data_IF_828882443812
#
_entry.id   IF_828882443812
#
_cell.length_a   1.000
_cell.length_b   1.000
_cell.length_c   1.000
_cell.angle_alpha   90.00
_cell.angle_beta   90.00
_cell.angle_gamma   90.00
#
_symmetry.space_group_name_H-M   'P 1'
#
loop_
_entity.id
_entity.type
_entity.pdbx_description
1 polymer ?
#
# COMPACT_ATOMS: atom_id res chain seq x y z
N UNK A 1 19.71 -19.83 -2.40
CA UNK A 1 20.08 -18.37 -3.20
C UNK A 1 18.88 -17.46 -3.77
N UNK A 2 18.47 -17.12 -2.45
CA UNK A 2 16.94 -16.32 -2.53
C UNK A 2 17.27 -14.92 -2.00
N UNK A 3 18.02 -14.88 -1.19
CA UNK A 3 18.26 -13.93 -0.18
C UNK A 3 19.14 -12.38 -0.58
N UNK A 4 19.93 -12.76 -2.29
CA UNK A 4 20.17 -11.86 -2.57
C UNK A 4 19.42 -10.47 -3.74
N UNK A 5 18.27 -11.09 -4.28
CA UNK A 5 17.13 -10.26 -4.81
C UNK A 5 16.39 -9.32 -4.34
N UNK A 6 16.52 -9.08 -2.99
CA UNK A 6 15.70 -8.10 -2.27
C UNK A 6 16.26 -6.99 -1.44
N UNK A 7 17.45 -6.30 -2.41
CA UNK A 7 18.25 -5.23 -1.60
C UNK A 7 18.27 -4.25 -2.86
N UNK A 8 17.83 -4.04 -3.90
CA UNK A 8 18.21 -2.99 -5.14
C UNK A 8 19.11 -1.88 -4.94
N UNK A 9 18.98 -1.14 -3.62
CA UNK A 9 19.36 0.11 -2.94
C UNK A 9 18.96 1.21 -4.24
N UNK A 10 17.86 0.63 -4.78
CA UNK A 10 17.61 2.09 -5.78
C UNK A 10 16.72 2.84 -5.22
N UNK A 11 16.77 4.06 -5.58
CA UNK A 11 15.45 4.92 -5.02
C UNK A 11 14.09 4.45 -5.80
N UNK A 12 12.94 4.71 -5.58
CA UNK A 12 12.01 4.93 -5.86
C UNK A 12 11.74 5.69 -7.10
N UNK A 13 12.32 6.68 -7.26
CA UNK A 13 11.93 7.16 -8.40
C UNK A 13 13.32 6.90 -9.48
N UNK A 14 14.08 5.69 -9.54
CA UNK A 14 14.66 5.38 -10.47
C UNK A 14 14.30 3.76 -10.85
N UNK A 15 13.44 3.48 -9.95
CA UNK A 15 12.55 1.93 -10.48
C UNK A 15 11.57 2.64 -10.73
N UNK A 16 10.59 3.57 -10.65
CA UNK A 16 9.68 4.21 -11.53
C UNK A 16 10.37 4.68 -13.03
N UNK A 17 11.68 5.23 -13.15
CA UNK A 17 12.42 5.14 -14.51
C UNK A 17 12.69 4.17 -15.19
N UNK A 18 12.70 3.11 -14.75
CA UNK A 18 13.38 1.84 -15.07
C UNK A 18 12.09 1.00 -15.59
N UNK A 19 11.07 0.78 -14.83
CA UNK A 19 9.95 0.58 -15.10
C UNK A 19 8.76 1.04 -16.06
N UNK A 20 8.97 2.26 -16.44
CA UNK A 20 8.68 3.17 -17.49
C UNK A 20 9.35 2.61 -18.94
N UNK A 21 11.09 2.61 -18.34
CA UNK A 21 11.57 1.98 -19.47
C UNK A 21 11.42 0.69 -20.14
N UNK A 22 10.67 0.05 -19.44
CA UNK A 22 10.51 -1.27 -19.06
C UNK A 22 11.59 -2.32 -19.32
N UNK A 23 12.76 -1.85 -18.24
CA UNK A 23 13.79 -2.63 -17.99
C UNK A 23 13.58 -4.40 -17.85
N UNK A 24 14.67 -5.31 -18.20
CA UNK A 24 13.64 -6.44 -18.72
C UNK A 24 13.99 -7.06 -17.37
N UNK A 25 15.01 -7.10 -16.80
CA UNK A 25 15.77 -7.34 -15.41
C UNK A 25 15.14 -6.54 -14.37
N UNK A 26 14.15 -5.48 -14.36
CA UNK A 26 13.36 -5.40 -12.98
C UNK A 26 12.00 -5.68 -13.23
N UNK A 27 11.11 -6.12 -14.55
CA UNK A 27 10.55 -6.73 -14.94
C UNK A 27 10.74 -7.87 -15.04
N UNK A 28 11.64 -9.02 -15.32
CA UNK A 28 11.68 -9.91 -14.24
C UNK A 28 11.77 -10.54 -13.11
N UNK A 29 12.03 -9.28 -12.46
CA UNK A 29 12.19 -9.45 -11.01
C UNK A 29 10.86 -8.95 -10.42
N UNK A 30 10.41 -8.55 -11.17
CA UNK A 30 8.68 -7.74 -10.67
C UNK A 30 7.65 -9.31 -10.86
N UNK A 31 7.86 -10.18 -11.83
CA UNK A 31 6.94 -11.02 -12.46
C UNK A 31 7.36 -12.47 -11.37
N UNK A 32 8.49 -12.71 -11.35
CA UNK A 32 9.18 -13.61 -10.38
C UNK A 32 9.37 -13.65 -8.81
N UNK A 33 9.46 -12.63 -8.73
CA UNK A 33 9.67 -12.19 -6.94
C UNK A 33 8.52 -11.32 -6.30
N UNK A 34 8.30 -10.53 -6.64
CA UNK A 34 7.08 -9.48 -6.03
C UNK A 34 5.70 -10.61 -6.72
N UNK A 35 5.24 -10.92 -7.87
CA UNK A 35 4.10 -11.03 -8.29
C UNK A 35 3.55 -12.51 -7.07
N UNK A 36 4.44 -13.04 -6.96
CA UNK A 36 3.95 -14.84 -5.93
C UNK A 36 3.93 -14.11 -4.42
N UNK A 37 4.35 -13.23 -4.39
CA UNK A 37 3.86 -12.58 -2.75
C UNK A 37 2.64 -11.86 -2.73
N UNK A 38 2.03 -11.04 -3.87
CA UNK A 38 0.59 -9.88 -4.14
C UNK A 38 -0.07 -11.25 -4.11
N UNK A 39 0.31 -12.81 -4.55
CA UNK A 39 -0.81 -13.76 -4.42
C UNK A 39 -1.21 -14.25 -3.28
N UNK A 40 -1.01 -14.36 -2.39
CA UNK A 40 -0.86 -14.58 -1.01
C UNK A 40 -2.01 -13.59 -0.40
N UNK A 41 -2.58 -12.34 -1.09
CA UNK A 41 -3.50 -11.95 -0.16
C UNK A 41 -4.93 -11.36 -1.12
N UNK A 42 -5.81 -10.93 -0.90
CA UNK A 42 -6.89 -10.62 -1.64
C UNK A 42 -7.08 -9.42 -1.51
N UNK A 43 -7.96 -9.12 -3.16
CA UNK A 43 -7.93 -7.61 -3.38
C UNK A 43 -9.36 -7.54 -3.15
N UNK A 44 -9.51 -5.94 -2.52
CA UNK A 44 -10.57 -5.64 -2.11
C UNK A 44 -11.38 -4.58 -3.37
N UNK A 45 -12.23 -4.40 -3.60
CA UNK A 45 -12.65 -2.99 -4.51
C UNK A 45 -12.78 -2.31 -3.62
N UNK A 46 -12.86 -0.97 -3.69
CA UNK A 46 -13.74 0.01 -3.35
C UNK A 46 -14.86 1.22 -4.25
N UNK A 47 -15.80 0.96 -3.60
CA UNK A 47 -17.06 2.07 -4.37
C UNK A 47 -17.00 2.93 -3.97
N UNK A 48 -16.72 3.97 -4.02
CA UNK A 48 -16.77 5.48 -3.00
C UNK A 48 -17.05 6.81 -4.26
N UNK A 49 -18.17 8.06 -3.49
CA UNK A 49 -18.26 8.80 -3.92
C UNK A 49 -17.07 9.65 -4.14
N UNK A 50 -16.31 10.68 -4.52
CA UNK A 50 -15.20 11.65 -4.31
C UNK A 50 -15.68 12.36 -3.19
N UNK A 51 -16.72 12.83 -2.68
CA UNK A 51 -16.84 13.26 -1.70
C UNK A 51 -17.13 12.37 0.00
N UNK A 52 -16.99 11.09 -0.60
CA UNK A 52 -16.87 10.29 0.87
C UNK A 52 -15.32 10.23 1.02
N UNK A 53 -14.25 10.19 0.42
CA UNK A 53 -12.82 10.13 0.46
C UNK A 53 -12.79 11.65 0.60
N UNK A 54 -13.33 12.62 0.49
CA UNK A 54 -13.02 13.96 0.84
C UNK A 54 -12.85 14.06 2.27
N UNK A 55 -14.14 13.43 2.76
CA UNK A 55 -14.80 13.52 4.30
C UNK A 55 -13.63 12.82 5.09
N UNK A 56 -12.90 11.51 4.56
CA UNK A 56 -11.70 10.96 5.26
C UNK A 56 -10.74 11.73 5.36
N UNK A 57 -10.49 12.04 4.66
CA UNK A 57 -9.58 13.22 4.32
C UNK A 57 -9.26 14.41 5.23
N UNK A 58 -10.39 15.29 5.69
CA UNK A 58 -10.22 16.01 6.18
C UNK A 58 -11.44 15.67 7.43
N UNK A 59 -11.37 14.72 7.72
CA UNK A 59 -12.10 14.26 8.95
C UNK A 59 -10.78 13.48 10.20
N UNK A 60 -10.05 13.08 9.52
CA UNK A 60 -9.06 12.09 9.35
C UNK A 60 -7.62 12.98 9.65
N UNK A 61 -7.38 13.67 8.52
CA UNK A 61 -6.40 14.61 7.92
C UNK A 61 -5.23 14.01 7.43
N UNK A 62 -6.06 13.04 6.31
CA UNK A 62 -5.15 11.90 5.11
C UNK A 62 -5.07 12.24 4.24
N UNK A 63 -4.06 11.70 3.48
CA UNK A 63 -3.87 12.07 1.80
C UNK A 63 -4.75 11.54 1.00
N UNK A 64 -5.06 11.59 -0.15
CA UNK A 64 -5.81 10.87 -0.73
C UNK A 64 -5.99 9.24 -0.95
N UNK A 65 -4.68 8.63 -0.99
CA UNK A 65 -4.10 7.23 -0.95
C UNK A 65 -4.82 6.80 0.94
N UNK A 66 -4.32 7.52 1.61
CA UNK A 66 -4.38 6.63 2.40
C UNK A 66 -6.12 7.03 3.50
N UNK A 67 -7.08 8.10 2.80
CA UNK A 67 -8.21 8.06 2.93
C UNK A 67 -9.10 6.68 2.04
N UNK A 68 -8.97 6.43 0.89
CA UNK A 68 -9.11 5.46 0.28
C UNK A 68 -9.12 4.38 0.75
N UNK A 69 -7.92 4.02 1.82
CA UNK A 69 -6.67 2.96 2.28
C UNK A 69 -8.26 2.56 3.43
N UNK A 70 -8.50 3.79 3.92
CA UNK A 70 -9.18 3.67 5.30
C UNK A 70 -11.16 3.71 5.09
N UNK A 71 -11.40 4.00 4.19
CA UNK A 71 -12.91 3.81 3.58
C UNK A 71 -12.70 2.92 3.55
N UNK A 72 -11.54 2.13 2.26
CA UNK A 72 -12.06 0.41 1.99
C UNK A 72 -11.88 -0.65 3.29
N UNK A 73 -11.34 -0.13 4.47
CA UNK A 73 -11.20 -0.99 5.20
C UNK A 73 -12.66 -1.03 6.46
N UNK A 74 -13.10 0.18 6.40
CA UNK A 74 -14.60 0.71 6.44
C UNK A 74 -15.81 -0.53 5.90
N UNK A 75 -15.74 -0.32 5.19
CA UNK A 75 -16.84 -0.48 3.58
C UNK A 75 -16.53 -2.45 3.92
N UNK A 76 -15.10 -3.11 4.02
CA UNK A 76 -15.25 -4.05 4.27
C UNK A 76 -14.66 -5.04 6.13
N UNK A 77 -15.36 -3.77 6.80
CA UNK A 77 -15.81 -4.57 8.52
C UNK A 77 -14.35 -4.59 8.84
N UNK A 78 -13.26 -4.41 8.18
CA UNK A 78 -11.73 -4.56 8.68
C UNK A 78 -11.28 -3.44 9.51
N UNK A 79 -11.28 -3.71 11.09
CA UNK A 79 -10.84 -2.90 12.01
C UNK A 79 -9.29 -3.06 12.32
N UNK A 80 -8.50 -3.97 11.61
CA UNK A 80 -7.01 -3.74 12.23
C UNK A 80 -5.95 -3.32 10.63
N UNK A 81 -5.30 -2.88 10.64
CA UNK A 81 -4.31 -2.14 9.45
C UNK A 81 -2.55 -2.55 10.15
N UNK A 82 -2.02 -3.55 9.02
CA UNK A 82 -0.75 -3.21 9.15
C UNK A 82 0.04 -2.32 8.48
N UNK A 83 0.98 -1.28 8.90
CA UNK A 83 1.59 -0.62 8.18
C UNK A 83 2.58 0.04 9.08
N UNK A 84 3.45 1.04 8.54
CA UNK A 84 4.61 1.57 8.94
C UNK A 84 4.21 3.42 8.73
N UNK A 85 3.30 3.51 8.43
CA UNK A 85 2.49 4.96 8.22
C UNK A 85 1.76 5.37 9.74
N UNK A 86 2.45 5.97 10.54
CA UNK A 86 1.93 6.67 12.03
C UNK A 86 0.77 7.18 11.38
N UNK A 87 0.16 7.63 10.36
CA UNK A 87 -1.07 8.36 10.29
C UNK A 87 -2.57 7.94 10.06
N UNK A 88 -2.48 6.76 9.83
CA UNK A 88 -3.54 6.00 10.32
C UNK A 88 -3.18 5.76 11.37
N UNK A 89 -3.10 6.30 13.51
CA UNK A 89 -3.47 6.16 13.43
C UNK A 89 -4.73 7.47 14.02
N UNK A 90 -5.02 8.34 12.92
CA UNK A 90 -5.55 9.64 13.29
C UNK A 90 -6.98 8.83 12.89
N UNK A 91 -6.90 7.89 12.71
CA UNK A 91 -8.06 6.97 12.97
C UNK A 91 -8.68 6.33 13.65
N UNK A 92 -9.87 6.77 14.42
CA UNK A 92 -9.74 6.11 16.09
C UNK A 92 -10.53 4.71 16.09
N UNK A 93 -11.10 4.21 15.11
CA UNK A 93 -11.67 2.80 15.24
C UNK A 93 -10.72 2.37 14.38
N UNK A 94 -9.56 2.12 13.68
CA UNK A 94 -8.81 1.61 13.24
C UNK A 94 -7.14 1.26 13.80
N UNK A 95 -7.33 -0.32 14.13
CA UNK A 95 -6.17 -0.51 15.20
C UNK A 95 -5.00 -0.39 14.22
N UNK A 96 -4.18 0.33 14.25
CA UNK A 96 -2.45 0.10 13.54
C UNK A 96 -1.78 -1.06 14.46
N UNK A 97 -1.15 -2.25 13.11
CA UNK A 97 -0.19 -2.95 13.86
C UNK A 97 0.90 -2.40 13.37
N UNK A 98 1.77 -1.91 13.94
CA UNK A 98 3.34 -1.99 13.43
C UNK A 98 4.36 -2.81 14.30
N UNK A 99 5.10 -3.33 13.18
CA UNK A 99 5.90 -4.00 13.80
C UNK A 99 7.02 -2.93 14.33
N UNK A 100 7.57 -2.87 15.19
CA UNK A 100 9.12 -2.38 15.31
C UNK A 100 10.14 -2.91 15.37
N UNK A 101 10.88 -2.92 14.81
CA UNK A 101 11.97 -4.26 14.68
C UNK A 101 13.11 -3.53 16.17
#
# INVERSE_FOLDING_TARGET
>A
MVWETLTTRLSSRRIRELLAGRDERLVGLVKNDVWPVLRLFTTLPLTAEPGEIIQYMEGYGLMPTDAIIALTCRQHGINAIATLDEDFKRVPWLKVISQKE
#
